data_IF_509324601788
#
_entry.id   IF_509324601788
#
_cell.length_a   1.000
_cell.length_b   1.000
_cell.length_c   1.000
_cell.angle_alpha   90.00
_cell.angle_beta   90.00
_cell.angle_gamma   90.00
#
_symmetry.space_group_name_H-M   'P 1'
#
loop_
_entity.id
_entity.type
_entity.pdbx_description
1 polymer ?
#
# COMPACT_ATOMS: atom_id res chain seq x y z
N UNK A 1 6.70 -11.55 -10.03
CA UNK A 1 6.31 -10.39 -9.58
C UNK A 1 6.62 -10.15 -7.89
N UNK A 2 6.95 -8.89 -7.63
CA UNK A 2 7.41 -8.75 -5.95
C UNK A 2 5.95 -8.21 -5.13
N UNK A 3 6.42 -8.28 -4.31
CA UNK A 3 4.74 -7.43 -3.56
C UNK A 3 5.13 -5.94 -3.63
N UNK A 4 6.10 -5.08 -4.00
CA UNK A 4 6.08 -3.88 -4.26
C UNK A 4 5.74 -3.38 -5.67
N UNK A 5 6.20 -4.39 -6.66
CA UNK A 5 5.89 -4.41 -8.12
C UNK A 5 4.34 -4.96 -8.41
N UNK A 6 3.96 -5.55 -7.36
CA UNK A 6 2.57 -5.36 -7.48
C UNK A 6 1.49 -4.19 -6.92
N UNK A 7 1.92 -4.05 -6.01
CA UNK A 7 1.42 -2.72 -5.46
C UNK A 7 1.79 -1.09 -6.19
N UNK A 8 2.69 -1.40 -6.63
CA UNK A 8 3.13 -0.24 -7.64
C UNK A 8 2.12 -0.27 -9.47
N UNK A 9 1.95 -1.61 -9.80
CA UNK A 9 1.10 -1.70 -11.00
C UNK A 9 -0.05 -1.58 -10.47
N UNK A 10 -0.77 -1.78 -9.17
CA UNK A 10 -2.28 -1.93 -8.92
C UNK A 10 -2.46 -0.22 -9.26
N UNK A 11 -1.28 0.17 -8.46
CA UNK A 11 -2.29 1.85 -8.12
C UNK A 11 -1.44 2.29 -9.09
N UNK A 12 -0.98 2.58 -10.77
CA UNK A 12 -0.67 2.77 -12.17
C UNK A 12 -1.69 2.80 -12.75
N UNK A 13 -2.68 1.46 -12.51
CA UNK A 13 -3.87 1.13 -12.97
C UNK A 13 -4.89 1.61 -12.52
N UNK A 14 -4.97 2.19 -11.91
CA UNK A 14 -6.29 2.53 -10.48
C UNK A 14 -6.14 4.45 -10.23
N UNK A 15 -6.91 5.58 -10.54
CA UNK A 15 -6.80 7.20 -10.64
C UNK A 15 -6.87 7.15 -9.17
N UNK A 16 -8.05 6.21 -8.64
CA UNK A 16 -8.27 6.90 -7.20
C UNK A 16 -6.89 6.58 -6.24
N UNK A 17 -6.04 6.00 -6.73
CA UNK A 17 -4.87 5.33 -5.82
C UNK A 17 -3.45 6.24 -6.11
N UNK A 18 -2.65 6.54 -5.59
CA UNK A 18 -1.31 7.47 -5.85
C UNK A 18 -0.28 7.31 -4.98
N UNK A 19 1.04 6.89 -5.44
CA UNK A 19 2.06 6.12 -4.51
C UNK A 19 2.79 7.44 -4.12
N UNK A 20 2.64 7.00 -2.67
CA UNK A 20 3.57 7.87 -1.80
C UNK A 20 4.96 7.38 -1.47
N UNK A 21 5.92 7.58 -1.86
CA UNK A 21 6.78 6.82 -1.97
C UNK A 21 8.06 7.61 -0.45
N UNK A 22 8.42 6.99 0.18
CA UNK A 22 9.28 7.30 1.31
C UNK A 22 8.59 7.97 2.38
N UNK A 23 7.35 7.39 2.90
CA UNK A 23 6.56 7.36 3.98
C UNK A 23 7.36 7.60 4.91
N UNK A 24 7.74 8.35 5.78
CA UNK A 24 8.93 8.70 7.10
C UNK A 24 8.38 8.03 7.89
N UNK A 25 8.69 7.27 9.16
CA UNK A 25 8.69 7.33 11.04
C UNK A 25 7.80 6.02 10.49
N UNK A 26 7.17 5.60 10.07
CA UNK A 26 6.44 4.49 9.94
C UNK A 26 7.06 3.36 9.65
N UNK A 27 7.89 2.79 8.76
CA UNK A 27 8.75 1.53 8.54
C UNK A 27 9.25 0.82 10.28
N UNK A 28 9.60 -0.56 9.65
CA UNK A 28 10.50 -0.99 10.70
C UNK A 28 11.75 -0.31 11.13
N UNK A 29 11.92 0.03 12.45
CA UNK A 29 12.45 0.40 13.19
C UNK A 29 12.26 1.97 12.84
N UNK A 30 11.47 2.05 12.30
CA UNK A 30 11.59 3.54 12.45
C UNK A 30 12.28 4.47 10.81
N UNK A 31 12.35 3.35 9.87
CA UNK A 31 12.47 4.13 8.48
C UNK A 31 11.44 4.24 7.65
N UNK A 32 11.74 4.61 6.42
CA UNK A 32 11.07 4.93 5.69
C UNK A 32 10.19 3.32 4.64
N UNK A 33 9.00 4.10 4.67
CA UNK A 33 8.24 3.11 3.75
C UNK A 33 7.50 3.07 2.81
N UNK A 34 7.51 2.72 1.80
CA UNK A 34 6.21 2.55 0.78
C UNK A 34 4.67 2.65 1.27
N UNK A 35 4.04 3.99 0.81
CA UNK A 35 3.09 4.09 1.15
C UNK A 35 1.44 4.62 -0.17
N UNK A 36 0.61 4.67 0.20
CA UNK A 36 -0.19 4.52 -0.63
C UNK A 36 -1.44 5.73 -0.59
N UNK A 37 -1.52 6.89 -1.33
CA UNK A 37 -2.58 8.02 -1.29
C UNK A 37 -3.97 7.23 -1.48
N UNK A 38 -4.66 7.13 -0.74
CA UNK A 38 -6.26 6.66 -1.29
C UNK A 38 -7.27 8.07 -1.15
N UNK A 39 -7.39 8.02 -2.38
CA UNK A 39 -8.63 9.71 -2.59
C UNK A 39 -9.26 9.84 -1.68
N UNK A 40 -10.38 10.34 -1.21
CA UNK A 40 -11.38 10.63 -0.61
C UNK A 40 -12.33 10.26 -1.84
N UNK A 41 -13.59 9.33 -1.21
CA UNK A 41 -14.58 8.54 -1.36
C UNK A 41 -14.12 6.79 -0.96
N UNK A 42 -12.70 7.10 -0.97
CA UNK A 42 -12.06 5.49 -1.29
C UNK A 42 -11.98 4.76 0.14
N UNK A 43 -12.30 3.76 0.55
CA UNK A 43 -11.68 3.48 1.71
C UNK A 43 -10.67 2.54 1.76
N UNK A 44 -10.03 2.25 2.93
CA UNK A 44 -8.65 1.61 3.64
C UNK A 44 -9.39 0.13 2.88
N UNK A 45 -10.39 -0.12 3.47
CA UNK A 45 -10.69 -1.69 3.54
C UNK A 45 -11.00 -1.98 2.01
N UNK A 46 -11.24 -1.42 1.12
CA UNK A 46 -11.77 -1.92 -0.36
C UNK A 46 -9.89 -1.57 -0.93
N UNK A 47 -9.57 -0.59 -0.27
CA UNK A 47 -8.18 -1.00 -1.32
C UNK A 47 -7.29 -2.22 -1.10
N UNK A 48 -7.59 -2.84 0.47
CA UNK A 48 -6.60 -3.57 0.93
C UNK A 48 -7.60 -5.01 0.38
N UNK A 49 -8.62 -5.04 0.09
CA UNK A 49 -9.40 -6.46 -0.23
C UNK A 49 -8.97 -6.26 -1.96
N UNK A 50 -8.88 -5.54 -2.58
CA UNK A 50 -8.81 -5.45 -3.82
C UNK A 50 -7.44 -5.73 -4.24
N UNK A 51 -6.94 -5.01 -3.69
CA UNK A 51 -4.74 -5.40 -3.55
C UNK A 51 -4.39 -6.97 -3.39
N UNK A 52 -4.99 -7.34 -2.52
CA UNK A 52 -4.72 -8.94 -2.03
C UNK A 52 -5.78 -10.26 -2.95
N UNK A 53 -6.82 -9.58 -3.98
CA UNK A 53 -7.12 -10.34 -4.88
C UNK A 53 -5.84 -10.24 -6.33
N UNK A 54 -5.99 -8.83 -6.15
CA UNK A 54 -4.84 -8.43 -7.55
C UNK A 54 -3.58 -9.49 -7.54
N UNK A 55 -3.02 -9.60 -6.03
CA UNK A 55 -1.80 -10.50 -5.68
C UNK A 55 -2.05 -11.72 -5.82
N UNK A 56 -3.15 -11.86 -5.56
CA UNK A 56 -3.63 -13.68 -5.56
C UNK A 56 -3.44 -13.98 -7.36
N UNK A 57 -4.12 -13.05 -7.96
CA UNK A 57 -4.63 -13.26 -9.16
C UNK A 57 -3.26 -13.59 -10.08
N UNK A 58 -2.03 -12.71 -9.69
CA UNK A 58 -0.94 -12.64 -10.35
C UNK A 58 0.38 -13.39 -9.35
N UNK A 59 -0.18 -13.88 -8.59
CA UNK A 59 0.57 -15.53 -8.12
C UNK A 59 1.99 -14.63 -7.10
N UNK A 60 1.88 -13.36 -6.31
CA UNK A 60 2.82 -12.92 -5.58
C UNK A 60 2.90 -13.67 -4.39
N UNK A 61 4.43 -13.69 -4.12
CA UNK A 61 4.72 -14.61 -3.07
C UNK A 61 5.06 -13.55 -1.93
N UNK A 62 5.21 -14.39 -0.72
CA UNK A 62 5.36 -13.17 0.70
C UNK A 62 4.59 -12.18 0.43
N UNK A 63 3.60 -12.12 0.10
CA UNK A 63 2.31 -10.68 0.04
C UNK A 63 1.70 -11.02 1.68
N UNK A 64 1.81 -12.27 2.33
CA UNK A 64 0.59 -11.84 3.74
C UNK A 64 2.19 -11.20 4.62
N UNK A 65 3.14 -11.23 4.46
CA UNK A 65 4.24 -10.96 5.26
C UNK A 65 4.54 -9.68 5.18
N UNK A 66 4.37 -9.51 3.98
CA UNK A 66 4.61 -7.83 3.48
C UNK A 66 3.50 -6.50 4.06
N UNK A 67 2.00 -7.42 3.44
CA UNK A 67 1.12 -6.68 3.72
C UNK A 67 1.09 -6.26 5.26
N UNK A 68 1.30 -7.67 6.13
CA UNK A 68 1.25 -7.77 7.85
C UNK A 68 1.85 -5.85 8.28
N UNK A 69 0.54 -5.69 8.96
CA UNK A 69 1.10 -4.77 9.54
C UNK A 69 0.50 -3.15 8.77
N UNK A 70 0.16 -3.35 7.68
CA UNK A 70 -0.26 -2.37 6.98
C UNK A 70 -1.70 -1.68 7.84
N UNK A 71 -1.43 0.15 7.77
CA UNK A 71 -2.33 0.71 8.24
C UNK A 71 -2.48 2.02 7.71
N UNK A 72 -3.43 3.00 8.33
CA UNK A 72 -3.25 4.52 7.67
C UNK A 72 -3.35 5.18 8.68
N UNK A 73 -3.11 6.42 7.99
CA UNK A 73 -3.07 7.97 8.88
C UNK A 73 -4.00 8.63 7.80
N UNK A 74 -4.48 10.09 8.72
CA UNK A 74 -4.94 11.04 7.73
C UNK A 74 -3.91 11.94 7.15
N UNK A 75 -5.01 12.13 5.58
CA UNK A 75 -3.89 12.80 4.83
C UNK A 75 -4.95 14.39 4.49
N UNK A 76 -5.07 14.90 4.73
CA UNK A 76 -6.29 16.16 4.87
C UNK A 76 -7.49 14.93 4.55
N UNK A 77 -8.18 15.12 3.18
CA UNK A 77 -9.26 14.86 3.04
C UNK A 77 -9.05 13.32 2.35
N UNK A 78 -8.01 13.12 1.83
CA UNK A 78 -7.33 11.72 1.97
C UNK A 78 -7.11 11.13 3.08
N UNK A 79 -6.63 9.91 2.47
CA UNK A 79 -6.03 8.52 3.79
C UNK A 79 -4.99 8.13 2.77
N UNK A 80 -3.42 8.13 3.74
CA UNK A 80 -2.19 7.53 3.03
C UNK A 80 -2.64 6.00 4.15
N UNK A 81 -2.11 5.12 3.13
CA UNK A 81 -2.07 3.53 3.34
C UNK A 81 -0.70 3.31 3.31
N UNK A 82 0.39 2.53 4.54
CA UNK A 82 1.95 2.59 4.76
C UNK A 82 1.70 0.94 5.24
N UNK A 83 3.07 0.54 4.61
CA UNK A 83 3.23 -0.87 4.36
C UNK A 83 4.35 -0.94 5.05
N UNK A 84 4.70 -1.02 6.83
CA UNK A 84 5.92 -1.24 7.28
C UNK A 84 6.60 -1.71 7.06
N UNK A 85 6.57 -3.10 6.09
CA UNK A 85 7.47 -3.96 6.32
C UNK A 85 7.91 -4.29 4.55
N UNK A 86 7.56 -2.74 3.63
CA UNK A 86 8.11 -2.98 2.55
C UNK A 86 8.87 -1.60 2.65
N UNK A 87 10.02 -1.19 2.30
CA UNK A 87 10.76 -0.10 1.74
C UNK A 87 10.15 0.83 1.18
N UNK A 88 10.11 2.07 1.44
CA UNK A 88 10.29 3.19 0.43
C UNK A 88 11.18 3.89 -0.64
#
# INVERSE_FOLDING_TARGET
>A
MTVEEAIRNYVNENEQYELYEGYSGRGMFGRKCLGVVVKQGCSFMDFIINLTRYMDDNDVEDADFKLEGAAYDNLGQDTVVYFPNIGG
#
